data_IF_077428434109
#
_entry.id   IF_077428434109
#
_cell.length_a   1.000
_cell.length_b   1.000
_cell.length_c   1.000
_cell.angle_alpha   90.00
_cell.angle_beta   90.00
_cell.angle_gamma   90.00
#
_symmetry.space_group_name_H-M   'P 1'
#
loop_
_entity.id
_entity.type
_entity.pdbx_description
1 polymer ?
#
# COMPACT_ATOMS: atom_id res chain seq x y z
N UNK A 1 14.38 -47.63 -8.83
CA UNK A 1 13.78 -47.02 -9.32
C UNK A 1 12.21 -47.80 -8.66
N UNK A 2 11.98 -46.79 -7.82
CA UNK A 2 10.12 -47.15 -6.83
C UNK A 2 9.11 -47.17 -7.84
N UNK A 3 8.39 -48.21 -8.34
CA UNK A 3 7.75 -48.56 -8.79
C UNK A 3 6.67 -47.87 -7.92
N UNK A 4 5.08 -47.72 -8.39
CA UNK A 4 4.05 -47.19 -7.55
C UNK A 4 3.34 -48.51 -6.56
N UNK A 5 3.32 -50.05 -7.10
CA UNK A 5 3.51 -51.01 -6.03
C UNK A 5 3.99 -51.31 -4.70
N UNK A 6 4.81 -50.41 -4.80
CA UNK A 6 6.17 -50.80 -3.81
C UNK A 6 5.81 -50.03 -2.35
N UNK A 7 4.38 -49.28 -2.43
CA UNK A 7 4.54 -48.34 -1.79
C UNK A 7 3.48 -49.15 -0.37
N UNK A 8 3.46 -48.94 0.73
CA UNK A 8 2.91 -48.96 1.76
C UNK A 8 1.56 -48.61 1.87
N UNK A 9 0.16 -49.34 2.24
CA UNK A 9 -1.22 -49.13 1.99
C UNK A 9 -1.51 -47.73 2.63
N UNK A 10 -0.91 -47.18 3.74
CA UNK A 10 -0.68 -46.19 4.35
C UNK A 10 -0.58 -45.24 3.83
N UNK A 11 0.50 -44.99 2.42
CA UNK A 11 0.12 -43.81 1.23
C UNK A 11 -1.01 -43.63 0.59
N UNK A 12 -1.49 -45.00 0.17
CA UNK A 12 -2.84 -45.14 -0.49
C UNK A 12 -3.65 -44.23 0.17
N UNK A 13 -4.26 -45.01 1.68
CA UNK A 13 -4.65 -44.54 2.47
C UNK A 13 -4.60 -42.69 2.02
N UNK A 14 -3.35 -42.12 2.54
CA UNK A 14 -3.39 -40.87 2.77
C UNK A 14 -3.64 -39.80 1.88
N UNK A 15 -2.94 -40.43 0.34
CA UNK A 15 -3.34 -40.15 -1.18
C UNK A 15 -4.64 -40.31 -1.53
N UNK A 16 -6.04 -40.95 -0.97
CA UNK A 16 -7.32 -40.83 -1.34
C UNK A 16 -8.32 -40.22 -0.10
N UNK A 17 -7.53 -39.72 0.92
CA UNK A 17 -8.37 -38.89 1.63
C UNK A 17 -7.77 -37.47 1.50
N UNK A 18 -6.25 -37.26 0.55
CA UNK A 18 -5.77 -36.03 0.49
C UNK A 18 -6.90 -35.60 -1.00
N UNK A 19 -6.99 -36.63 -1.93
CA UNK A 19 -7.74 -36.55 -3.10
C UNK A 19 -9.45 -36.27 -3.09
N UNK A 20 -10.19 -36.78 -1.69
CA UNK A 20 -10.96 -36.19 -1.27
C UNK A 20 -11.00 -35.06 -0.59
N UNK A 21 -10.43 -34.62 -0.01
CA UNK A 21 -9.88 -33.53 0.54
C UNK A 21 -10.28 -32.29 -0.44
N UNK A 22 -9.51 -32.72 -1.51
CA UNK A 22 -9.29 -31.44 -2.56
C UNK A 22 -10.45 -31.62 -3.50
N UNK A 23 -11.20 -32.66 -3.66
CA UNK A 23 -12.82 -32.48 -4.23
C UNK A 23 -13.76 -31.92 -3.46
N UNK A 24 -13.23 -31.92 -2.47
CA UNK A 24 -14.42 -31.51 -1.21
C UNK A 24 -14.07 -29.34 -1.66
N UNK A 25 -12.89 -29.41 -1.09
CA UNK A 25 -12.84 -27.73 -1.39
C UNK A 25 -12.61 -27.37 -2.48
N UNK A 26 -13.26 -28.13 -3.86
CA UNK A 26 -13.18 -27.65 -5.34
C UNK A 26 -14.75 -27.61 -5.41
N UNK A 27 -15.57 -28.19 -4.76
CA UNK A 27 -17.06 -28.12 -4.84
C UNK A 27 -17.60 -27.10 -3.96
N UNK A 28 -17.12 -26.58 -2.87
CA UNK A 28 -17.35 -25.84 -1.89
C UNK A 28 -16.83 -24.71 -2.78
N UNK A 29 -15.64 -24.07 -2.94
CA UNK A 29 -14.96 -22.64 -2.94
C UNK A 29 -15.21 -22.87 -5.06
N UNK A 30 -15.27 -24.04 -6.12
CA UNK A 30 -14.94 -23.80 -7.17
C UNK A 30 -13.84 -22.92 -7.63
N UNK A 31 -12.79 -23.44 -7.18
CA UNK A 31 -11.26 -22.63 -7.63
C UNK A 31 -11.32 -22.65 -9.02
N UNK A 32 -11.59 -24.00 -10.04
CA UNK A 32 -11.30 -24.13 -11.35
C UNK A 32 -12.21 -23.62 -12.48
N UNK A 33 -13.16 -22.79 -11.48
CA UNK A 33 -14.19 -22.21 -12.30
C UNK A 33 -14.10 -20.40 -12.28
N UNK A 34 -12.73 -19.90 -11.16
CA UNK A 34 -12.88 -18.60 -10.94
C UNK A 34 -12.18 -17.68 -11.95
N UNK A 35 -11.40 -18.34 -12.48
CA UNK A 35 -10.69 -17.71 -13.53
C UNK A 35 -11.60 -17.32 -15.30
N UNK A 36 -13.16 -17.63 -15.10
CA UNK A 36 -14.07 -17.43 -15.67
C UNK A 36 -14.75 -16.35 -15.45
N UNK A 37 -14.29 -15.98 -14.59
CA UNK A 37 -15.53 -14.98 -13.78
C UNK A 37 -15.22 -13.71 -14.32
N UNK A 38 -16.00 -12.71 -15.06
CA UNK A 38 -15.19 -11.08 -15.16
C UNK A 38 -15.44 -10.47 -13.94
N UNK A 39 -14.96 -9.42 -14.41
CA UNK A 39 -13.78 -8.68 -13.24
C UNK A 39 -15.03 -7.60 -12.57
N UNK A 40 -16.49 -7.97 -13.91
CA UNK A 40 -17.41 -6.91 -13.03
C UNK A 40 -18.67 -7.40 -12.55
N UNK A 41 -18.48 -8.54 -12.16
CA UNK A 41 -19.54 -9.56 -11.81
C UNK A 41 -19.49 -9.11 -9.93
N UNK A 42 -20.40 -8.90 -9.64
CA UNK A 42 -20.75 -8.63 -7.94
C UNK A 42 -21.30 -9.74 -7.43
N UNK A 43 -20.11 -10.65 -6.49
CA UNK A 43 -20.44 -11.63 -5.72
C UNK A 43 -20.91 -10.98 -4.71
N UNK A 44 -22.25 -11.77 -4.20
CA UNK A 44 -22.99 -11.70 -2.93
C UNK A 44 -22.51 -12.92 -1.96
N UNK A 45 -21.46 -12.60 -0.83
CA UNK A 45 -21.40 -13.68 -0.20
C UNK A 45 -22.07 -14.10 0.58
N UNK A 46 -22.36 -15.18 0.85
CA UNK A 46 -24.01 -16.06 2.05
C UNK A 46 -23.11 -16.57 3.15
N UNK A 47 -22.01 -17.13 2.23
CA UNK A 47 -21.12 -17.84 3.78
C UNK A 47 -20.57 -17.08 4.95
N UNK A 48 -20.89 -17.42 6.22
CA UNK A 48 -19.70 -16.32 7.09
C UNK A 48 -18.77 -17.11 7.42
N UNK A 49 -17.64 -15.73 7.11
CA UNK A 49 -16.27 -16.16 7.42
C UNK A 49 -16.14 -16.76 8.74
N UNK A 50 -15.18 -17.69 8.62
CA UNK A 50 -14.55 -18.49 9.77
C UNK A 50 -14.12 -16.89 11.25
N UNK A 51 -13.33 -15.98 10.46
CA UNK A 51 -13.66 -14.54 11.02
C UNK A 51 -14.69 -14.03 12.07
N UNK A 52 -15.65 -13.96 10.73
CA UNK A 52 -17.21 -13.72 11.37
C UNK A 52 -18.20 -14.48 12.53
N UNK A 53 -17.98 -15.51 12.27
CA UNK A 53 -17.78 -16.59 12.83
C UNK A 53 -17.11 -16.67 14.74
N UNK A 54 -15.77 -16.76 14.74
CA UNK A 54 -14.92 -16.47 16.03
C UNK A 54 -15.40 -14.96 16.25
N UNK A 55 -16.01 -13.74 15.98
CA UNK A 55 -16.57 -12.85 16.38
C UNK A 55 -17.86 -12.80 17.31
N UNK A 56 -18.85 -13.60 16.18
CA UNK A 56 -19.89 -14.28 16.74
C UNK A 56 -20.39 -14.79 17.80
N UNK A 57 -19.33 -15.98 18.28
CA UNK A 57 -19.07 -16.91 18.93
C UNK A 57 -18.44 -16.28 20.27
N UNK A 58 -17.79 -14.96 20.20
CA UNK A 58 -17.23 -14.34 20.86
C UNK A 58 -15.70 -14.84 21.58
N UNK A 59 -15.04 -15.68 20.95
CA UNK A 59 -13.62 -16.38 20.44
C UNK A 59 -12.95 -15.27 20.73
N UNK A 60 -13.27 -14.39 19.61
CA UNK A 60 -12.05 -13.19 19.38
C UNK A 60 -12.45 -12.05 20.12
N UNK A 61 -11.64 -11.16 20.53
CA UNK A 61 -11.63 -9.91 21.17
C UNK A 61 -11.86 -8.97 20.10
N UNK A 62 -12.66 -8.18 19.95
CA UNK A 62 -13.24 -7.28 19.04
C UNK A 62 -12.56 -6.07 19.93
N UNK A 63 -11.85 -5.65 19.30
CA UNK A 63 -11.21 -4.28 19.58
C UNK A 63 -12.18 -2.96 18.81
N UNK A 64 -13.06 -2.47 19.40
CA UNK A 64 -13.32 -1.53 19.14
C UNK A 64 -12.94 -0.20 19.67
N UNK A 65 -12.50 0.73 18.83
CA UNK A 65 -11.61 1.96 19.41
C UNK A 65 -12.74 2.63 20.04
N UNK A 66 -12.33 2.95 20.93
CA UNK A 66 -13.56 3.94 21.81
C UNK A 66 -13.47 5.48 21.16
N UNK A 67 -12.49 5.42 20.06
CA UNK A 67 -12.75 7.02 19.43
C UNK A 67 -12.06 6.94 18.14
N UNK A 68 -12.67 7.06 16.96
CA UNK A 68 -12.49 7.13 15.60
C UNK A 68 -11.55 9.23 15.35
N UNK A 69 -10.45 8.80 15.50
CA UNK A 69 -9.65 10.27 15.11
C UNK A 69 -9.63 10.10 13.55
N UNK A 70 -10.14 11.17 12.76
CA UNK A 70 -9.95 11.20 11.50
C UNK A 70 -8.00 11.22 10.84
N UNK A 71 -7.44 11.22 10.52
CA UNK A 71 -6.14 10.80 9.82
C UNK A 71 -5.82 12.15 9.48
N UNK A 72 -4.60 13.03 10.04
CA UNK A 72 -4.80 14.34 9.95
C UNK A 72 -4.18 14.38 8.50
N UNK A 73 -4.43 15.56 7.46
CA UNK A 73 -4.11 16.00 6.55
C UNK A 73 -2.66 15.88 6.45
N UNK A 74 -2.60 15.25 5.10
CA UNK A 74 -1.38 14.33 5.04
C UNK A 74 -0.81 12.93 5.78
N UNK A 75 -1.08 12.97 6.26
CA UNK A 75 -0.75 11.77 7.56
C UNK A 75 0.12 10.60 7.24
N UNK A 76 -0.24 10.06 5.76
CA UNK A 76 0.65 9.35 5.21
C UNK A 76 2.24 9.88 5.17
N UNK A 77 2.34 11.03 4.22
CA UNK A 77 3.52 11.83 4.51
C UNK A 77 4.67 12.05 5.59
N UNK A 78 3.32 12.46 6.76
CA UNK A 78 4.35 12.69 7.82
C UNK A 78 4.55 11.07 8.89
N UNK A 79 4.29 10.03 8.30
CA UNK A 79 4.86 8.90 9.08
C UNK A 79 6.21 8.45 8.66
N UNK A 80 6.37 8.85 7.33
CA UNK A 80 7.74 8.70 7.09
C UNK A 80 8.93 8.09 8.09
N UNK A 81 9.22 7.33 7.93
CA UNK A 81 10.08 7.04 9.35
C UNK A 81 11.39 8.17 9.38
N UNK A 82 11.77 8.42 10.79
CA UNK A 82 11.85 9.83 11.74
C UNK A 82 13.57 9.42 11.38
N UNK A 83 14.07 7.90 11.04
CA UNK A 83 15.40 7.77 10.42
C UNK A 83 15.65 8.01 9.04
N UNK A 84 14.20 8.13 7.77
CA UNK A 84 14.70 8.83 6.55
C UNK A 84 15.11 9.90 6.51
N UNK A 85 16.43 10.23 5.99
CA UNK A 85 17.64 11.19 5.74
C UNK A 85 16.95 12.37 5.86
N UNK A 86 15.83 12.74 5.17
CA UNK A 86 15.01 13.88 4.50
C UNK A 86 14.85 14.98 6.12
N UNK A 87 15.19 14.53 6.89
CA UNK A 87 15.08 15.62 8.10
C UNK A 87 16.79 15.50 8.56
N UNK A 88 17.40 15.41 7.88
CA UNK A 88 19.13 15.23 8.53
C UNK A 88 19.35 16.32 7.14
N UNK A 89 19.20 16.44 6.15
CA UNK A 89 19.24 16.93 4.54
C UNK A 89 18.90 18.30 5.11
N UNK A 90 20.05 20.10 4.88
CA UNK A 90 19.72 21.19 4.73
C UNK A 90 18.19 20.93 3.22
N UNK A 91 17.06 21.75 3.31
CA UNK A 91 16.37 21.63 2.48
C UNK A 91 16.02 23.03 2.36
N UNK A 92 15.74 23.66 1.21
CA UNK A 92 15.51 24.98 0.75
C UNK A 92 13.93 25.43 0.90
N UNK A 93 13.72 24.62 2.52
CA UNK A 93 12.16 24.61 3.00
C UNK A 93 11.56 23.35 3.19
N UNK A 94 10.61 23.06 4.10
CA UNK A 94 9.95 21.87 4.02
C UNK A 94 9.41 21.36 3.03
N UNK A 95 9.33 20.43 2.92
CA UNK A 95 8.03 19.82 1.68
C UNK A 95 7.01 20.45 1.77
N UNK A 96 6.11 20.27 2.98
CA UNK A 96 4.82 20.70 3.47
C UNK A 96 4.42 22.79 2.97
N UNK A 97 6.00 23.51 3.47
CA UNK A 97 5.88 24.56 2.98
C UNK A 97 5.56 25.08 1.49
N UNK A 98 6.51 24.09 0.70
CA UNK A 98 6.32 23.91 -0.81
C UNK A 98 4.83 23.74 -1.30
N UNK A 99 4.37 22.62 -0.97
CA UNK A 99 3.03 22.08 -1.11
C UNK A 99 1.97 23.64 -0.95
N UNK A 100 2.55 24.23 0.09
CA UNK A 100 1.54 25.25 0.70
C UNK A 100 1.49 26.61 -0.76
N UNK A 101 2.93 26.38 -0.83
CA UNK A 101 3.32 27.73 -1.60
C UNK A 101 2.79 27.42 -3.22
N UNK A 102 3.05 26.22 -3.78
CA UNK A 102 2.05 25.93 -4.72
C UNK A 102 0.63 25.82 -5.05
N UNK A 103 -0.10 25.53 -3.72
CA UNK A 103 -1.77 25.58 -3.47
C UNK A 103 -2.19 27.16 -3.38
N UNK A 104 -1.16 27.83 -2.82
CA UNK A 104 -1.13 29.28 -2.67
C UNK A 104 -0.86 30.13 -3.98
N UNK A 105 0.05 29.69 -4.65
CA UNK A 105 0.13 30.36 -5.84
C UNK A 105 -0.76 29.80 -7.22
N UNK A 106 -0.99 28.99 -7.17
CA UNK A 106 -2.26 28.18 -7.86
C UNK A 106 -3.76 28.78 -7.67
N UNK A 107 -4.14 28.82 -6.41
CA UNK A 107 -5.59 30.22 -6.02
C UNK A 107 -5.41 30.93 -6.20
N UNK A 108 -4.40 31.92 -6.46
CA UNK A 108 -4.14 33.84 -6.97
C UNK A 108 -4.89 33.71 -8.62
N UNK A 109 -5.46 34.31 -8.89
CA UNK A 109 -6.64 34.27 -10.00
C UNK A 109 -6.12 36.08 -10.82
N UNK A 110 -5.49 35.21 -12.17
CA UNK A 110 -4.55 35.77 -12.60
C UNK A 110 -5.70 36.44 -13.97
N UNK A 111 -5.31 37.74 -14.05
CA UNK A 111 -6.25 38.71 -14.72
C UNK A 111 -5.95 39.10 -16.38
N UNK A 112 -4.60 39.30 -16.13
CA UNK A 112 -3.80 39.58 -17.20
C UNK A 112 -2.90 38.94 -17.83
N UNK A 113 -2.42 38.74 -19.47
CA UNK A 113 -1.79 37.91 -20.23
C UNK A 113 0.02 38.21 -19.34
N UNK A 114 0.55 39.27 -18.59
CA UNK A 114 1.64 39.61 -18.06
C UNK A 114 1.59 38.61 -16.59
N UNK A 115 0.56 38.54 -15.55
CA UNK A 115 0.71 38.26 -15.18
C UNK A 115 0.31 36.53 -14.43
N UNK A 116 0.08 35.61 -15.64
CA UNK A 116 -0.42 34.27 -15.90
C UNK A 116 1.62 34.01 -16.15
N UNK A 117 2.27 34.73 -17.03
CA UNK A 117 4.02 34.39 -17.02
C UNK A 117 4.64 34.31 -15.84
N UNK A 118 3.98 35.42 -15.23
CA UNK A 118 4.91 35.50 -13.83
C UNK A 118 4.41 34.53 -12.95
N UNK A 119 3.43 33.46 -13.07
CA UNK A 119 2.97 32.60 -11.98
C UNK A 119 3.47 31.38 -12.95
N UNK A 120 3.61 31.67 -14.16
CA UNK A 120 4.01 30.46 -14.74
C UNK A 120 5.22 30.36 -14.31
N UNK A 121 6.68 31.39 -13.82
CA UNK A 121 7.71 31.56 -13.94
C UNK A 121 7.95 31.33 -12.42
N UNK A 122 6.78 31.74 -11.37
CA UNK A 122 7.01 31.19 -10.10
C UNK A 122 6.89 29.65 -9.64
N UNK A 123 5.76 29.12 -10.54
CA UNK A 123 5.51 27.66 -10.39
C UNK A 123 7.00 26.64 -10.95
N UNK A 124 7.44 27.12 -12.04
CA UNK A 124 9.13 26.96 -12.47
C UNK A 124 9.79 26.91 -11.40
N UNK A 125 10.00 27.84 -10.70
CA UNK A 125 11.05 28.10 -9.62
C UNK A 125 10.82 26.77 -8.32
N UNK A 126 9.49 26.72 -8.03
CA UNK A 126 9.02 26.12 -7.37
C UNK A 126 9.32 24.62 -7.42
N UNK A 127 8.99 23.84 -8.67
CA UNK A 127 9.94 22.88 -9.39
C UNK A 127 11.24 23.00 -9.62
N UNK A 128 12.13 23.85 -9.73
CA UNK A 128 13.14 23.61 -9.59
C UNK A 128 13.79 23.56 -7.85
N UNK A 129 13.56 23.86 -7.19
CA UNK A 129 13.88 23.83 -5.79
C UNK A 129 13.41 22.33 -5.24
N UNK A 130 12.49 21.56 -5.55
CA UNK A 130 11.78 20.25 -5.44
C UNK A 130 13.24 19.16 -6.01
N UNK A 131 13.72 19.57 -7.17
CA UNK A 131 14.83 18.94 -7.90
C UNK A 131 15.96 19.21 -7.72
N UNK A 132 16.43 20.56 -6.45
CA UNK A 132 17.47 20.26 -5.67
C UNK A 132 17.27 19.46 -4.41
N UNK A 133 16.23 19.72 -3.80
CA UNK A 133 15.83 18.30 -2.28
C UNK A 133 15.86 16.97 -2.47
N UNK A 134 15.53 16.91 -4.13
CA UNK A 134 15.48 15.48 -4.22
C UNK A 134 16.99 14.92 -4.57
N UNK A 135 17.98 15.76 -5.30
CA UNK A 135 19.32 15.82 -5.34
C UNK A 135 20.25 15.61 -4.09
N UNK A 136 20.17 16.19 -3.10
CA UNK A 136 20.66 16.45 -1.71
C UNK A 136 20.11 15.54 -0.81
N UNK A 137 18.92 15.36 -1.10
CA UNK A 137 18.47 14.03 -0.71
C UNK A 137 19.12 12.62 -0.53
N UNK A 138 19.40 12.19 -2.19
CA UNK A 138 20.24 11.58 -3.03
C UNK A 138 21.78 11.37 -2.48
N UNK A 139 22.46 12.37 -2.68
CA UNK A 139 23.53 12.45 -2.47
C UNK A 139 23.71 12.10 -0.69
N UNK A 140 23.17 12.46 -0.31
CA UNK A 140 22.84 12.34 1.54
C UNK A 140 22.94 10.79 1.74
N UNK A 141 21.99 10.53 0.87
CA UNK A 141 21.80 8.68 0.98
C UNK A 141 23.14 8.08 0.83
N UNK A 142 23.32 8.34 -0.55
CA UNK A 142 24.82 8.16 -0.85
C UNK A 142 25.47 7.83 0.20
N UNK A 143 26.05 9.58 0.70
CA UNK A 143 26.77 9.65 1.63
C UNK A 143 26.60 8.54 3.06
N UNK A 144 25.55 8.68 3.38
CA UNK A 144 25.15 7.90 4.53
C UNK A 144 25.01 5.96 4.02
N UNK A 145 24.86 5.63 3.33
CA UNK A 145 25.36 4.22 2.68
C UNK A 145 26.73 4.28 3.07
N UNK A 146 28.03 4.63 2.50
CA UNK A 146 29.36 4.95 2.23
C UNK A 146 29.64 4.59 3.73
N UNK A 147 29.34 5.59 4.66
CA UNK A 147 29.38 5.83 6.06
C UNK A 147 29.24 4.51 6.81
N UNK A 148 28.12 3.68 6.27
CA UNK A 148 27.78 2.37 7.26
C UNK A 148 28.65 1.71 6.28
N UNK A 149 29.21 1.77 5.59
CA UNK A 149 30.21 0.41 5.03
C UNK A 149 29.78 -0.58 3.58
#
# INVERSE_FOLDING_TARGET
MATIDQLDISIYNLYAIRTRMMEQINQDLRLGEAGSIPPQTQLIDTMPKMTELDILLGVAPVVTPWAYFYPPKRYRFIRRSPFAFFRIVPSLGSLEEHTEHEEKAMSVSTNSPEEEKEKGAILALLDQIDKINNWMSFIVGRVGQFLQG
#
